data_IF_790859111137
#
_entry.id   IF_790859111137
#
_cell.length_a   1.000
_cell.length_b   1.000
_cell.length_c   1.000
_cell.angle_alpha   90.00
_cell.angle_beta   90.00
_cell.angle_gamma   90.00
#
_symmetry.space_group_name_H-M   'P 1'
#
loop_
_entity.id
_entity.type
_entity.pdbx_description
1 polymer ?
#
# COMPACT_ATOMS: atom_id res chain seq x y z
N UNK A 1 15.61 -8.69 14.82
CA UNK A 1 16.01 -8.47 13.50
C UNK A 1 15.61 -8.35 12.32
N UNK A 2 14.26 -7.87 11.98
CA UNK A 2 13.47 -7.63 10.50
C UNK A 2 14.93 -7.50 9.63
N UNK A 3 15.27 -8.96 8.94
CA UNK A 3 15.87 -8.49 8.01
C UNK A 3 15.71 -7.90 6.60
N UNK A 4 16.87 -7.19 6.60
CA UNK A 4 16.11 -5.88 5.35
C UNK A 4 15.70 -6.08 4.22
N UNK A 5 16.00 -7.77 3.78
CA UNK A 5 15.81 -8.74 2.95
C UNK A 5 14.20 -8.78 2.38
N UNK A 6 13.11 -8.64 3.97
CA UNK A 6 11.89 -8.63 3.85
C UNK A 6 11.49 -7.67 3.16
N UNK A 7 11.34 -6.21 3.55
CA UNK A 7 11.25 -5.21 3.59
C UNK A 7 11.39 -4.57 2.00
N UNK A 8 12.48 -5.12 1.37
CA UNK A 8 13.12 -5.26 0.17
C UNK A 8 11.74 -5.73 -0.79
N UNK A 9 11.65 -6.81 -0.37
CA UNK A 9 10.87 -8.12 -1.54
C UNK A 9 8.96 -7.40 -1.57
N UNK A 10 8.56 -6.89 -0.03
CA UNK A 10 7.35 -6.42 0.00
C UNK A 10 7.36 -4.98 -0.89
N UNK A 11 7.98 -4.06 -0.59
CA UNK A 11 8.18 -2.89 -1.51
C UNK A 11 8.25 -2.90 -3.41
N UNK A 12 8.84 -4.48 -3.13
CA UNK A 12 9.50 -4.53 -5.10
C UNK A 12 8.04 -5.11 -5.37
N UNK A 13 7.69 -6.14 -4.41
CA UNK A 13 5.77 -6.45 -5.01
C UNK A 13 4.60 -5.12 -5.04
N UNK A 14 5.06 -4.42 -4.40
CA UNK A 14 4.20 -3.11 -4.29
C UNK A 14 4.15 -2.57 -5.45
N UNK A 15 5.62 -1.91 -5.90
CA UNK A 15 5.79 -1.46 -7.24
C UNK A 15 5.26 -2.10 -8.36
N UNK A 16 5.56 -3.35 -8.54
CA UNK A 16 5.06 -4.19 -9.74
C UNK A 16 3.95 -4.61 -10.13
N UNK A 17 2.66 -4.43 -8.56
CA UNK A 17 1.36 -4.69 -9.22
C UNK A 17 0.47 -4.26 -10.36
N UNK A 18 -0.22 -4.73 -11.21
CA UNK A 18 -0.77 -3.66 -12.12
C UNK A 18 -1.96 -3.14 -11.54
N UNK A 19 -2.18 -2.08 -11.91
CA UNK A 19 -3.84 -1.71 -11.33
C UNK A 19 -5.15 -2.64 -10.98
N UNK A 20 -4.73 -3.61 -12.16
CA UNK A 20 -6.16 -4.65 -11.99
C UNK A 20 -5.80 -5.59 -10.27
N UNK A 21 -4.14 -6.15 -10.35
CA UNK A 21 -3.54 -6.42 -8.79
C UNK A 21 -4.25 -5.43 -7.89
N UNK A 22 -3.95 -4.20 -7.71
CA UNK A 22 -4.40 -3.45 -6.43
C UNK A 22 -6.01 -3.50 -6.44
N UNK A 23 -6.47 -3.49 -7.43
CA UNK A 23 -8.42 -3.89 -7.35
C UNK A 23 -8.75 -5.36 -6.98
N UNK A 24 -7.97 -6.62 -7.39
CA UNK A 24 -8.28 -7.52 -6.75
C UNK A 24 -7.82 -8.03 -5.24
N UNK A 25 -6.86 -6.88 -4.91
CA UNK A 25 -6.61 -7.13 -3.42
C UNK A 25 -7.30 -6.58 -2.08
N UNK A 26 -7.29 -7.64 -0.79
CA UNK A 26 -8.41 -7.21 -0.18
C UNK A 26 -7.61 -6.41 0.63
N UNK A 27 -8.80 -5.39 1.64
CA UNK A 27 -8.23 -4.20 2.84
C UNK A 27 -7.28 -4.45 2.97
N UNK A 28 -7.04 -5.61 3.73
CA UNK A 28 -5.72 -5.73 4.83
C UNK A 28 -4.40 -5.59 3.93
N UNK A 29 -4.34 -5.91 2.91
CA UNK A 29 -3.12 -5.66 1.71
C UNK A 29 -3.10 -4.71 1.39
N UNK A 30 -4.30 -3.39 1.02
CA UNK A 30 -4.05 -2.37 0.44
C UNK A 30 -3.53 -1.37 1.87
N UNK A 31 -3.64 -1.73 3.07
CA UNK A 31 -3.24 -0.70 4.00
C UNK A 31 -1.76 -1.04 4.24
N UNK A 32 -1.37 -2.08 4.51
CA UNK A 32 -0.14 -2.32 4.28
C UNK A 32 0.54 -2.16 3.13
N UNK A 33 0.09 -1.88 2.42
CA UNK A 33 0.52 -1.00 1.23
C UNK A 33 1.00 0.47 0.93
N UNK A 34 0.10 1.09 1.96
CA UNK A 34 -0.11 2.41 2.09
C UNK A 34 1.34 2.49 2.97
N UNK A 35 0.85 1.89 4.32
CA UNK A 35 1.96 2.34 5.33
C UNK A 35 3.46 1.77 4.90
N UNK A 36 3.42 0.76 3.82
CA UNK A 36 4.75 0.47 3.54
C UNK A 36 5.29 1.88 2.15
N UNK A 37 4.43 2.35 1.76
CA UNK A 37 4.95 3.50 1.02
C UNK A 37 4.86 5.02 1.36
N UNK A 38 4.60 4.91 3.06
CA UNK A 38 5.41 6.25 3.67
C UNK A 38 4.59 7.40 3.32
N UNK A 39 3.47 7.28 2.46
CA UNK A 39 2.95 8.76 2.00
C UNK A 39 3.37 9.72 3.21
N UNK A 40 4.11 10.50 2.96
CA UNK A 40 4.18 11.98 4.07
C UNK A 40 2.66 12.95 4.58
N UNK A 41 1.49 12.56 3.93
CA UNK A 41 0.38 13.27 4.35
C UNK A 41 -0.46 12.41 4.80
N UNK A 42 -0.72 10.81 4.64
CA UNK A 42 -1.36 10.57 5.23
C UNK A 42 -1.43 10.16 6.97
N UNK A 43 -2.67 9.78 7.57
CA UNK A 43 -2.53 9.47 8.94
C UNK A 43 -2.53 8.23 8.90
N UNK A 44 -2.06 6.97 8.79
CA UNK A 44 -2.24 5.49 9.11
C UNK A 44 -3.31 5.61 10.23
N UNK A 45 -3.58 6.00 11.32
CA UNK A 45 -4.45 5.78 12.07
C UNK A 45 -6.21 5.67 11.32
N UNK A 46 -5.94 6.22 10.61
CA UNK A 46 -7.24 6.56 9.59
C UNK A 46 -7.98 5.68 7.99
N UNK A 47 -6.69 4.90 7.91
CA UNK A 47 -6.71 3.58 7.14
C UNK A 47 -7.34 2.87 7.47
N UNK A 48 -7.95 2.38 8.79
CA UNK A 48 -8.86 1.28 9.34
C UNK A 48 -10.61 1.86 8.96
N UNK A 49 -10.58 3.04 9.10
CA UNK A 49 -12.01 3.53 9.07
C UNK A 49 -12.23 3.98 7.02
N UNK A 50 -11.09 4.04 6.22
CA UNK A 50 -11.68 4.34 4.86
C UNK A 50 -11.84 2.95 4.07
N UNK A 51 -13.00 2.91 2.81
CA UNK A 51 -13.23 2.31 2.21
C UNK A 51 -12.38 1.61 0.99
N UNK A 52 -12.50 0.42 0.74
CA UNK A 52 -11.56 -0.31 -0.01
C UNK A 52 -11.44 0.25 -1.43
N UNK A 53 -12.65 1.14 -1.77
CA UNK A 53 -11.96 1.98 -3.09
C UNK A 53 -11.05 3.70 -2.93
N UNK A 54 -11.34 4.00 -2.18
CA UNK A 54 -10.28 4.87 -0.93
C UNK A 54 -8.88 4.51 -0.69
N UNK A 55 -8.69 3.12 -0.58
CA UNK A 55 -7.35 2.91 -0.35
C UNK A 55 -6.84 2.35 -1.07
N UNK A 56 -7.67 1.76 -2.75
CA UNK A 56 -7.46 1.10 -4.12
C UNK A 56 -6.38 2.75 -4.89
N UNK A 57 -7.71 3.56 -4.61
CA UNK A 57 -7.16 5.14 -5.01
C UNK A 57 -5.65 5.44 -4.53
N UNK A 58 -5.68 5.59 -2.86
CA UNK A 58 -4.22 5.82 -2.15
C UNK A 58 -3.14 4.93 -2.90
N UNK A 59 -3.01 3.30 -2.98
CA UNK A 59 -2.09 2.97 -3.45
C UNK A 59 -1.64 3.51 -4.86
N UNK A 60 -2.59 3.32 -5.41
CA UNK A 60 -2.00 4.03 -6.84
C UNK A 60 -1.57 5.45 -7.06
N UNK A 61 -1.91 6.22 -6.16
CA UNK A 61 -0.87 7.71 -5.85
C UNK A 61 0.15 7.47 -5.51
N UNK A 62 0.35 7.34 -4.53
CA UNK A 62 1.80 6.44 -3.70
C UNK A 62 2.80 6.01 -5.12
N UNK A 63 2.29 5.95 -5.67
CA UNK A 63 3.32 4.86 -7.21
C UNK A 63 3.55 6.29 -7.89
N UNK A 64 3.08 6.90 -7.59
CA UNK A 64 2.84 8.11 -8.70
C UNK A 64 4.03 9.11 -8.30
N UNK A 65 4.35 8.72 -7.30
CA UNK A 65 5.45 9.88 -6.38
C UNK A 65 6.80 9.47 -5.98
#
# INVERSE_FOLDING_TARGET
MISSMELSQANSTVANSSNRDVQAMNRSELIKLIEAARIPFIDESHLGTQDTDTLQRLVILSRQS
#
